data_IF_610531303468
#
_entry.id   IF_610531303468
#
_cell.length_a   1.000
_cell.length_b   1.000
_cell.length_c   1.000
_cell.angle_alpha   90.00
_cell.angle_beta   90.00
_cell.angle_gamma   90.00
#
_symmetry.space_group_name_H-M   'P 1'
#
loop_
_entity.id
_entity.type
_entity.pdbx_description
1 polymer ?
#
# COMPACT_ATOMS: atom_id res chain seq x y z
N UNK A 1 -16.12 19.73 12.32
CA UNK A 1 -15.39 18.65 12.97
C UNK A 1 -14.27 19.21 13.39
N UNK A 2 -13.55 18.95 14.31
CA UNK A 2 -12.55 19.88 14.67
C UNK A 2 -11.20 19.45 13.56
N UNK A 3 -10.09 20.23 13.30
CA UNK A 3 -9.16 19.41 12.57
C UNK A 3 -8.44 19.07 13.43
N UNK A 4 -8.18 18.04 12.78
CA UNK A 4 -7.12 16.79 13.22
C UNK A 4 -5.78 17.04 13.33
N UNK A 5 -4.79 17.09 14.25
CA UNK A 5 -3.69 18.36 14.85
C UNK A 5 -2.43 17.24 14.08
N UNK A 6 -3.01 16.44 12.56
CA UNK A 6 -2.39 15.77 12.30
C UNK A 6 -2.49 15.80 10.74
N UNK A 7 -1.37 16.16 9.60
CA UNK A 7 -1.71 15.72 8.96
C UNK A 7 -1.73 14.10 8.28
N UNK A 8 -2.43 13.84 7.63
CA UNK A 8 -2.58 12.36 7.46
C UNK A 8 -2.68 12.12 6.16
N UNK A 9 -1.54 11.09 5.83
CA UNK A 9 -1.76 10.68 3.92
C UNK A 9 -2.06 8.82 4.57
N UNK A 10 -3.07 8.35 3.43
CA UNK A 10 -3.39 7.20 2.90
C UNK A 10 -2.67 6.62 2.37
N UNK A 11 -1.48 5.25 2.60
CA UNK A 11 -0.80 4.61 2.09
C UNK A 11 -1.16 3.84 1.14
N UNK A 12 -2.66 3.26 1.50
CA UNK A 12 -3.50 2.19 1.57
C UNK A 12 -4.80 2.38 0.45
N UNK A 13 -5.26 3.20 -1.21
CA UNK A 13 -6.36 3.07 -1.11
C UNK A 13 -6.48 2.90 -2.16
N UNK A 14 -7.23 2.09 -2.58
CA UNK A 14 -8.04 1.86 -4.09
C UNK A 14 -9.14 2.42 -5.11
N UNK A 15 -7.78 3.32 -5.90
CA UNK A 15 -9.30 4.41 -6.53
C UNK A 15 -9.87 3.39 -7.34
N UNK A 16 -11.34 3.93 -7.43
CA UNK A 16 -12.39 3.09 -8.54
C UNK A 16 -12.23 4.06 -9.69
N UNK A 17 -12.53 3.52 -11.09
CA UNK A 17 -12.33 4.46 -12.06
C UNK A 17 -13.49 3.88 -12.79
N UNK A 18 -14.36 3.00 -12.69
CA UNK A 18 -15.42 1.86 -13.42
C UNK A 18 -16.34 1.40 -11.96
N UNK A 19 -17.30 0.34 -12.59
CA UNK A 19 -17.86 -0.71 -11.43
C UNK A 19 -17.09 -1.81 -11.48
N UNK A 20 -15.69 -2.08 -12.23
CA UNK A 20 -15.68 -3.32 -12.61
C UNK A 20 -13.80 -3.44 -11.40
N UNK A 21 -13.77 -1.74 -10.85
CA UNK A 21 -12.66 -1.43 -10.15
C UNK A 21 -13.14 -1.15 -8.96
N UNK A 22 -14.48 -1.09 -8.79
CA UNK A 22 -14.89 -0.19 -7.36
C UNK A 22 -14.83 -1.76 -6.42
N UNK A 23 -14.42 -1.90 -6.01
CA UNK A 23 -14.21 -2.72 -4.07
C UNK A 23 -14.78 -2.49 -2.85
N UNK A 24 -15.56 -1.30 -2.87
CA UNK A 24 -16.67 -1.52 -2.38
C UNK A 24 -17.83 -2.31 -1.52
N UNK A 25 -18.08 -2.98 -0.73
CA UNK A 25 -18.73 -4.13 -0.41
C UNK A 25 -20.15 -3.91 -0.11
N UNK A 26 -20.71 -2.64 0.16
CA UNK A 26 -21.51 -2.58 0.72
C UNK A 26 -22.75 -1.45 0.06
N UNK A 27 -21.96 -0.63 -1.08
CA UNK A 27 -22.55 0.77 -1.56
C UNK A 27 -21.84 1.09 -2.93
N UNK A 28 -21.58 1.39 -3.81
CA UNK A 28 -20.79 1.87 -5.19
C UNK A 28 -20.08 3.22 -4.33
N UNK A 29 -18.68 3.59 -4.42
CA UNK A 29 -17.69 4.19 -4.33
C UNK A 29 -17.66 5.49 -4.53
N UNK A 30 -18.71 5.52 -5.63
CA UNK A 30 -19.12 7.09 -6.72
C UNK A 30 -17.66 7.39 -7.55
N UNK A 31 -17.61 8.56 -8.16
CA UNK A 31 -16.70 9.21 -8.66
C UNK A 31 -15.32 9.28 -8.11
N UNK A 32 -14.02 9.36 -8.42
CA UNK A 32 -12.84 9.94 -7.73
C UNK A 32 -13.41 11.05 -6.86
N UNK A 33 -14.19 11.81 -7.24
CA UNK A 33 -14.23 13.31 -6.10
C UNK A 33 -14.80 12.92 -5.25
N UNK A 34 -15.93 11.61 -4.92
CA UNK A 34 -16.90 11.40 -4.21
C UNK A 34 -15.73 10.36 -3.07
N UNK A 35 -14.78 9.69 -3.51
CA UNK A 35 -14.01 9.27 -2.63
C UNK A 35 -13.08 10.01 -2.03
N UNK A 36 -12.77 11.36 -3.47
CA UNK A 36 -11.47 12.05 -2.59
C UNK A 36 -12.28 12.86 -1.31
N UNK A 37 -13.49 13.36 -1.39
CA UNK A 37 -14.65 14.10 -0.54
C UNK A 37 -14.85 13.46 1.00
N UNK A 38 -14.76 12.12 0.62
CA UNK A 38 -14.90 10.89 1.71
C UNK A 38 -13.51 11.02 3.13
N UNK A 39 -12.18 10.64 2.07
CA UNK A 39 -11.33 10.69 3.15
C UNK A 39 -11.07 11.68 3.64
N UNK A 40 -11.45 12.51 2.47
CA UNK A 40 -11.24 14.72 3.47
C UNK A 40 -12.04 14.99 4.44
N UNK A 41 -13.00 14.11 4.01
CA UNK A 41 -14.16 14.41 5.40
C UNK A 41 -13.45 13.31 6.87
N UNK A 42 -13.09 12.28 6.79
CA UNK A 42 -12.05 11.20 7.25
C UNK A 42 -10.95 11.96 8.20
N UNK A 43 -10.65 13.40 7.60
CA UNK A 43 -9.14 13.68 7.97
C UNK A 43 -8.12 13.92 7.06
N UNK A 44 -8.25 12.84 5.95
CA UNK A 44 -7.27 12.01 5.37
C UNK A 44 -6.88 13.69 3.84
N UNK A 45 -5.44 13.85 4.14
CA UNK A 45 -5.17 15.21 3.31
C UNK A 45 -4.68 14.49 1.69
N UNK A 46 -4.22 13.34 1.57
CA UNK A 46 -3.48 12.68 0.42
C UNK A 46 -3.89 11.56 0.77
N UNK A 47 -3.66 10.59 -0.33
CA UNK A 47 -3.61 9.27 -0.40
C UNK A 47 -2.56 8.49 -1.81
N UNK A 48 -2.54 7.41 -1.74
CA UNK A 48 -1.49 6.62 -2.46
C UNK A 48 -2.51 5.44 -2.43
N UNK A 49 -2.11 5.11 -3.70
CA UNK A 49 -2.80 3.45 -4.25
C UNK A 49 -2.48 3.05 -5.43
N UNK A 50 -3.33 1.48 -5.60
CA UNK A 50 -3.32 0.94 -7.43
C UNK A 50 -5.06 1.07 -7.63
N UNK A 51 -4.99 0.93 -8.57
CA UNK A 51 -6.63 0.40 -9.51
C UNK A 51 -6.41 -0.57 -9.50
N UNK A 52 -7.38 -1.38 -8.80
CA UNK A 52 -7.01 -2.81 -8.82
C UNK A 52 -8.20 -3.12 -9.35
N UNK A 53 -8.84 -4.49 -10.03
CA UNK A 53 -9.35 -4.90 -10.58
C UNK A 53 -9.35 -7.09 -10.14
N UNK A 54 -10.57 -7.78 -10.21
CA UNK A 54 -10.28 -8.63 -10.62
C UNK A 54 -10.14 -9.18 -12.31
N UNK A 55 -8.58 -9.85 -11.98
CA UNK A 55 -8.74 -10.11 -13.26
C UNK A 55 -7.63 -11.45 -13.62
N UNK A 56 -7.15 -12.86 -14.29
CA UNK A 56 -6.07 -12.96 -14.75
C UNK A 56 -5.70 -12.69 -16.12
N UNK A 57 -4.72 -12.21 -16.36
CA UNK A 57 -4.43 -11.11 -17.34
C UNK A 57 -4.27 -12.14 -18.60
N UNK A 58 -4.57 -12.22 -20.17
CA UNK A 58 -3.91 -12.89 -20.91
C UNK A 58 -2.86 -12.68 -21.79
N UNK A 59 -2.70 -10.66 -21.00
CA UNK A 59 -1.09 -10.05 -21.46
C UNK A 59 -0.97 -8.95 -20.33
N UNK A 60 -0.13 -8.39 -20.53
CA UNK A 60 -0.03 -7.40 -19.90
C UNK A 60 0.23 -6.16 -20.35
N UNK A 61 -0.55 -5.67 -21.68
CA UNK A 61 -1.44 -4.79 -21.94
C UNK A 61 -3.17 -4.47 -20.64
N UNK A 62 -3.63 -5.58 -20.36
CA UNK A 62 -4.62 -5.68 -19.73
C UNK A 62 -3.87 -5.08 -17.92
N UNK A 63 -2.84 -5.37 -17.41
CA UNK A 63 -2.41 -4.31 -16.20
C UNK A 63 -1.69 -3.21 -16.64
N UNK A 64 -1.15 -2.92 -17.82
CA UNK A 64 -0.71 -1.85 -18.34
C UNK A 64 -2.07 -0.12 -18.07
N UNK A 65 -3.45 -1.01 -18.55
CA UNK A 65 -4.41 -0.20 -18.60
C UNK A 65 -5.05 0.21 -17.25
N UNK A 66 -4.38 -0.48 -16.12
CA UNK A 66 -4.78 -0.19 -14.61
C UNK A 66 -3.63 1.06 -14.41
N UNK A 67 -2.61 0.70 -15.00
CA UNK A 67 -1.48 1.80 -14.25
C UNK A 67 -1.72 3.39 -14.62
N UNK A 68 -2.13 3.09 -16.84
CA UNK A 68 -2.70 4.46 -16.80
C UNK A 68 -3.35 4.79 -16.56
N UNK A 69 -4.42 4.14 -15.76
CA UNK A 69 -5.51 4.79 -15.16
C UNK A 69 -5.10 5.39 -13.86
N UNK A 70 -4.31 4.91 -13.18
CA UNK A 70 -3.65 5.45 -12.06
C UNK A 70 -2.71 6.57 -12.19
N UNK A 71 -2.21 6.86 -13.74
CA UNK A 71 -1.62 7.80 -13.47
C UNK A 71 -2.00 8.96 -14.25
N UNK A 72 -3.44 9.33 -14.85
CA UNK A 72 -4.67 9.81 -15.36
C UNK A 72 -4.99 10.24 -13.84
N UNK A 73 -5.50 9.57 -13.52
CA UNK A 73 -6.14 9.81 -11.54
C UNK A 73 -4.89 11.03 -11.11
N UNK A 74 -3.29 10.54 -11.60
CA UNK A 74 -2.42 11.74 -10.70
C UNK A 74 -2.41 12.79 -11.54
N UNK A 75 -2.46 13.19 -12.79
CA UNK A 75 -2.78 14.41 -13.60
C UNK A 75 -4.01 15.25 -13.06
N UNK A 76 -5.22 14.50 -12.92
CA UNK A 76 -6.28 15.01 -12.56
C UNK A 76 -6.33 15.69 -10.98
N UNK A 77 -6.09 14.60 -10.34
CA UNK A 77 -5.70 15.07 -8.26
C UNK A 77 -4.69 15.19 -8.42
N UNK A 78 -3.84 15.95 -8.83
CA UNK A 78 -2.26 15.88 -8.14
C UNK A 78 -1.77 16.55 -6.67
N UNK A 79 -2.59 17.09 -6.13
CA UNK A 79 -2.82 17.93 -5.11
C UNK A 79 -3.05 16.86 -3.95
N UNK A 80 -3.70 15.59 -4.18
CA UNK A 80 -4.45 14.82 -3.40
C UNK A 80 -3.83 13.08 -3.53
N UNK A 81 -3.57 13.49 -4.90
CA UNK A 81 -3.27 11.36 -5.09
C UNK A 81 -2.00 11.05 -5.87
N UNK A 82 -1.47 9.94 -5.20
CA UNK A 82 -0.23 9.53 -5.39
C UNK A 82 -0.30 7.79 -6.54
N UNK A 83 -0.15 7.91 -7.48
CA UNK A 83 0.11 6.45 -8.34
C UNK A 83 0.51 5.51 -7.45
N UNK A 84 0.34 4.44 -7.74
CA UNK A 84 0.24 2.84 -7.35
C UNK A 84 0.62 2.46 -8.59
N UNK A 85 1.16 1.47 -8.72
CA UNK A 85 1.34 0.99 -10.05
C UNK A 85 1.05 -0.57 -10.44
N UNK A 86 1.06 -1.49 -11.10
CA UNK A 86 1.19 -3.04 -10.81
C UNK A 86 1.96 -3.06 -11.56
N UNK A 87 2.56 -4.24 -11.30
CA UNK A 87 3.42 -5.12 -11.91
C UNK A 87 3.41 -7.28 -11.99
N UNK A 88 3.83 -8.02 -12.91
CA UNK A 88 3.12 -9.05 -12.75
C UNK A 88 4.15 -10.22 -12.77
N UNK A 89 4.62 -11.22 -12.69
CA UNK A 89 5.66 -11.81 -12.42
C UNK A 89 5.62 -13.42 -13.72
N UNK A 90 4.25 -13.23 -14.01
CA UNK A 90 4.20 -13.68 -15.08
C UNK A 90 4.57 -13.05 -16.45
N UNK A 91 4.62 -12.08 -16.83
CA UNK A 91 4.98 -11.06 -17.69
C UNK A 91 6.37 -10.12 -17.54
N UNK A 92 7.55 -11.22 -16.77
CA UNK A 92 8.63 -10.03 -16.30
C UNK A 92 8.99 -9.41 -16.99
N UNK A 93 9.17 -9.26 -18.39
CA UNK A 93 10.27 -8.21 -19.50
C UNK A 93 9.43 -7.25 -19.39
N UNK A 94 7.88 -7.14 -19.63
CA UNK A 94 6.97 -6.32 -20.08
C UNK A 94 6.97 -5.43 -18.83
N UNK A 95 7.06 -5.90 -17.25
CA UNK A 95 7.02 -5.57 -16.40
C UNK A 95 8.36 -4.65 -15.79
N UNK A 96 8.93 -5.37 -16.24
CA UNK A 96 10.54 -4.35 -15.96
C UNK A 96 10.77 -3.01 -16.66
N UNK A 97 10.25 -3.32 -17.94
CA UNK A 97 9.52 -2.35 -18.83
C UNK A 97 8.77 -1.17 -19.07
N UNK A 98 7.63 -1.77 -17.80
CA UNK A 98 7.01 -0.88 -16.98
C UNK A 98 6.91 -0.03 -15.86
N UNK A 99 7.83 -0.49 -15.25
CA UNK A 99 8.69 -0.16 -13.80
C UNK A 99 9.61 1.20 -14.62
N UNK A 100 10.40 0.63 -15.75
CA UNK A 100 11.09 1.75 -16.37
C UNK A 100 10.56 3.00 -16.97
N UNK A 101 9.34 2.76 -17.50
CA UNK A 101 8.20 3.78 -18.11
C UNK A 101 7.64 4.34 -16.83
N UNK A 102 6.98 3.88 -15.85
CA UNK A 102 6.47 4.64 -14.92
C UNK A 102 7.21 5.28 -13.66
N UNK A 103 8.44 4.71 -13.15
CA UNK A 103 9.27 4.85 -12.20
C UNK A 103 10.47 5.95 -12.93
N UNK A 104 10.62 5.53 -14.43
CA UNK A 104 12.07 6.28 -14.51
C UNK A 104 11.84 7.49 -15.10
N UNK A 105 10.39 7.54 -15.94
CA UNK A 105 10.08 8.64 -16.78
C UNK A 105 8.59 9.28 -16.03
N UNK A 106 7.67 8.41 -15.79
CA UNK A 106 6.92 9.70 -14.80
C UNK A 106 7.27 10.00 -13.05
N UNK A 107 8.03 9.37 -12.84
CA UNK A 107 8.36 9.48 -11.34
C UNK A 107 7.66 9.04 -10.42
N UNK A 108 6.82 7.74 -10.47
CA UNK A 108 6.21 7.26 -9.52
C UNK A 108 7.05 5.99 -8.53
N UNK A 109 6.97 6.55 -7.29
CA UNK A 109 7.31 5.71 -6.84
C UNK A 109 7.16 4.91 -5.28
N UNK A 110 5.81 4.37 -6.14
CA UNK A 110 4.98 3.30 -4.86
C UNK A 110 4.00 2.22 -6.44
N UNK A 111 4.79 0.75 -5.58
CA UNK A 111 4.45 -0.24 -6.84
C UNK A 111 3.39 -0.78 -5.68
N UNK A 112 2.12 -0.91 -6.30
CA UNK A 112 0.97 -1.97 -5.66
C UNK A 112 0.15 -0.75 -4.59
N UNK A 113 -1.03 -1.37 -3.94
CA UNK A 113 -0.68 -2.67 -3.38
C UNK A 113 -0.69 -3.73 -4.30
N UNK A 114 0.27 -4.93 -4.52
CA UNK A 114 0.03 -6.10 -5.28
C UNK A 114 -0.10 -7.19 -4.74
N UNK A 115 -1.80 -7.49 -5.21
CA UNK A 115 -2.74 -8.28 -4.98
C UNK A 115 -2.83 -9.98 -5.71
N UNK A 116 -2.16 -10.62 -5.32
CA UNK A 116 -1.70 -11.81 -6.28
C UNK A 116 -2.69 -12.57 -6.35
N UNK A 117 -3.60 -12.62 -5.55
CA UNK A 117 -5.21 -13.83 -5.62
C UNK A 117 -5.93 -13.12 -6.42
N UNK A 118 -5.74 -11.46 -6.51
CA UNK A 118 -6.84 -10.92 -7.58
C UNK A 118 -7.01 -10.65 -9.20
N UNK A 119 -4.58 -10.64 -9.28
CA UNK A 119 -4.05 -10.68 -10.24
C UNK A 119 -3.57 -11.78 -11.03
N UNK A 120 -3.81 -12.56 -10.37
CA UNK A 120 -4.22 -14.52 -10.64
C UNK A 120 -2.75 -15.04 -10.82
N UNK A 121 -1.62 -14.52 -10.21
CA UNK A 121 -0.37 -15.21 -9.26
C UNK A 121 -0.24 -15.46 -8.25
N UNK A 122 -1.20 -15.70 -7.45
CA UNK A 122 -1.29 -15.93 -6.05
C UNK A 122 -0.05 -15.24 -4.88
N UNK A 123 0.44 -15.97 -4.39
CA UNK A 123 1.68 -15.52 -3.77
C UNK A 123 3.39 -15.53 -4.52
N UNK A 124 3.28 -15.62 -5.89
CA UNK A 124 4.40 -15.86 -6.34
C UNK A 124 5.47 -14.66 -6.41
N UNK A 125 5.64 -13.98 -5.44
CA UNK A 125 6.39 -12.50 -4.53
C UNK A 125 8.16 -12.66 -4.73
N UNK A 126 8.71 -13.76 -4.78
CA UNK A 126 9.39 -14.44 -4.43
C UNK A 126 10.20 -15.69 -5.41
N UNK A 127 9.15 -15.65 -6.43
CA UNK A 127 9.96 -16.81 -7.96
C UNK A 127 10.73 -16.19 -8.74
N UNK A 128 11.83 -16.36 -9.16
CA UNK A 128 13.03 -15.63 -10.04
C UNK A 128 12.36 -14.64 -10.86
N UNK A 129 11.16 -14.85 -11.60
CA UNK A 129 10.58 -13.85 -12.70
C UNK A 129 10.13 -12.64 -11.44
N UNK A 130 9.42 -12.48 -10.32
CA UNK A 130 9.44 -11.56 -9.62
C UNK A 130 10.80 -10.70 -8.93
N UNK A 131 11.64 -11.56 -8.67
CA UNK A 131 12.65 -11.16 -8.48
C UNK A 131 13.85 -10.41 -9.42
N UNK A 132 13.27 -11.08 -10.65
CA UNK A 132 13.80 -10.20 -11.98
C UNK A 132 13.48 -8.77 -11.99
N UNK A 133 12.01 -8.62 -11.48
CA UNK A 133 11.30 -7.49 -11.27
C UNK A 133 11.43 -6.20 -10.13
N UNK A 134 12.05 -7.38 -9.28
CA UNK A 134 12.19 -6.48 -7.97
C UNK A 134 13.95 -5.95 -8.30
N UNK A 135 14.64 -6.44 -8.89
CA UNK A 135 16.24 -6.18 -8.89
C UNK A 135 15.83 -4.57 -9.40
N UNK A 136 15.07 -4.59 -10.74
CA UNK A 136 14.65 -3.32 -11.74
C UNK A 136 13.98 -1.94 -10.82
N UNK A 137 12.96 -2.84 -9.80
CA UNK A 137 12.69 -1.47 -8.80
C UNK A 137 13.62 -0.93 -7.98
N UNK A 138 14.67 -1.76 -7.80
CA UNK A 138 15.94 -1.08 -6.70
C UNK A 138 16.45 -0.27 -7.42
N UNK A 139 16.58 -0.07 -8.38
CA UNK A 139 17.55 0.92 -9.40
C UNK A 139 16.61 2.38 -9.62
N UNK A 140 15.49 2.72 -8.91
CA UNK A 140 14.65 3.85 -8.54
C UNK A 140 14.39 4.18 -7.57
N UNK A 141 14.77 3.06 -6.53
CA UNK A 141 14.21 3.71 -5.26
C UNK A 141 12.84 3.73 -4.99
N UNK A 142 11.99 3.11 -5.63
CA UNK A 142 10.32 2.74 -5.44
C UNK A 142 9.96 1.75 -4.29
N UNK A 143 9.15 1.95 -3.08
CA UNK A 143 8.15 1.31 -2.24
C UNK A 143 7.51 0.30 -3.12
N UNK A 144 7.31 -1.24 -2.21
CA UNK A 144 6.68 -1.82 -2.73
C UNK A 144 5.61 -2.58 -1.68
N UNK A 145 4.28 -2.00 -2.19
CA UNK A 145 3.36 -2.85 -1.12
C UNK A 145 2.78 -4.41 -1.44
N UNK A 146 2.84 -4.97 -0.85
CA UNK A 146 2.60 -6.04 -1.46
C UNK A 146 0.95 -6.73 -0.24
N UNK A 147 0.12 -7.75 -0.87
CA UNK A 147 -0.75 -8.35 -0.09
C UNK A 147 -0.18 -9.85 -0.13
N UNK A 148 0.66 -10.34 1.52
CA UNK A 148 1.12 -11.48 1.41
C UNK A 148 0.59 -11.98 2.94
N UNK A 149 0.41 -13.46 2.64
CA UNK A 149 -0.06 -14.10 3.99
C UNK A 149 0.85 -14.81 3.92
N UNK A 150 2.03 -15.69 3.02
CA UNK A 150 3.01 -16.25 3.64
C UNK A 150 4.25 -15.43 3.85
N UNK A 151 4.85 -15.60 5.16
CA UNK A 151 5.64 -14.74 5.87
C UNK A 151 6.85 -15.48 5.31
N UNK A 152 7.06 -16.82 4.93
CA UNK A 152 8.60 -17.16 4.70
C UNK A 152 8.69 -16.87 2.99
N UNK A 153 7.77 -16.24 1.98
CA UNK A 153 8.01 -15.75 0.59
C UNK A 153 8.27 -14.46 0.92
N UNK A 154 7.40 -13.53 2.23
CA UNK A 154 7.88 -12.09 2.20
C UNK A 154 9.82 -12.01 2.93
N UNK A 155 9.65 -12.90 4.02
CA UNK A 155 11.69 -12.70 4.01
C UNK A 155 12.43 -13.45 3.25
N UNK A 156 11.93 -14.50 1.36
CA UNK A 156 12.80 -14.73 0.89
C UNK A 156 12.86 -13.51 -0.24
N UNK A 157 11.67 -12.76 -0.37
CA UNK A 157 11.91 -11.69 -1.20
C UNK A 157 12.92 -10.78 -0.70
N UNK A 158 12.17 -10.11 0.80
CA UNK A 158 13.23 -9.03 1.48
C UNK A 158 14.36 -9.50 1.50
N UNK A 159 15.64 -10.67 2.15
CA UNK A 159 16.57 -11.13 1.30
C UNK A 159 17.44 -10.71 0.45
N UNK A 160 16.65 -11.33 -0.70
CA UNK A 160 16.85 -11.36 -2.11
C UNK A 160 17.11 -9.99 -2.87
N UNK A 161 16.31 -9.31 -2.20
CA UNK A 161 16.32 -8.16 -2.88
C UNK A 161 16.55 -6.23 -1.72
N UNK A 162 17.60 -6.51 -0.94
CA UNK A 162 17.84 -5.39 0.21
C UNK A 162 17.46 -4.12 -0.15
N UNK A 163 17.75 -3.90 -1.61
CA UNK A 163 17.42 -2.37 -2.03
C UNK A 163 16.32 -2.00 -2.53
N UNK A 164 15.10 -2.41 -2.00
CA UNK A 164 13.69 -2.35 -1.78
C UNK A 164 13.10 -2.03 -0.47
N UNK A 165 12.47 -1.59 -0.50
CA UNK A 165 11.64 -1.17 0.89
C UNK A 165 10.18 -1.82 0.46
N UNK A 166 9.90 -2.96 1.76
CA UNK A 166 8.81 -3.47 1.29
C UNK A 166 7.69 -2.91 2.27
N UNK A 167 6.47 -3.08 2.26
CA UNK A 167 5.33 -2.51 2.85
C UNK A 167 4.32 -3.45 2.69
N UNK A 168 4.15 -4.58 3.87
CA UNK A 168 3.18 -5.55 4.15
C UNK A 168 2.00 -5.01 4.44
N UNK A 169 1.36 -5.28 3.46
CA UNK A 169 -0.31 -5.12 3.51
C UNK A 169 -1.03 -6.02 4.93
N UNK A 170 -1.90 -4.79 5.26
CA UNK A 170 -2.23 -5.09 6.69
C UNK A 170 -1.88 -6.04 7.85
N UNK A 171 -2.55 -5.42 9.44
CA UNK A 171 -1.87 -6.45 10.60
C UNK A 171 -2.34 -7.42 10.73
N UNK A 172 -2.89 -8.35 9.98
CA UNK A 172 -3.76 -9.24 10.12
C UNK A 172 -4.73 -9.94 10.78
N UNK A 173 -5.28 -10.93 10.96
CA UNK A 173 -6.68 -11.24 11.18
C UNK A 173 -6.92 -11.53 12.79
N UNK A 174 -5.89 -12.25 13.16
CA UNK A 174 -5.87 -12.77 14.64
C UNK A 174 -4.54 -12.49 15.40
N UNK A 175 -4.57 -12.29 16.64
CA UNK A 175 -3.49 -12.14 17.60
C UNK A 175 -2.00 -12.45 17.26
N UNK A 176 -2.33 -13.92 16.83
CA UNK A 176 -0.82 -14.80 16.44
C UNK A 176 0.10 -13.90 15.12
N UNK A 177 -1.65 -14.42 14.28
CA UNK A 177 -1.16 -13.33 12.61
C UNK A 177 -0.37 -12.17 12.60
N UNK A 178 -1.24 -11.59 13.53
CA UNK A 178 -0.06 -10.06 13.76
C UNK A 178 0.79 -10.05 14.93
N UNK A 179 1.34 -10.60 15.90
CA UNK A 179 2.74 -11.01 16.58
C UNK A 179 3.35 -11.87 15.76
N UNK A 180 3.45 -12.78 14.97
CA UNK A 180 4.25 -13.23 13.70
C UNK A 180 4.22 -12.02 12.60
N UNK A 181 3.18 -11.22 11.94
CA UNK A 181 4.02 -9.81 11.37
C UNK A 181 5.22 -8.96 11.64
N UNK A 182 4.78 -8.56 13.17
CA UNK A 182 5.69 -7.39 13.42
C UNK A 182 7.02 -7.95 14.17
N UNK A 183 7.24 -9.49 14.36
CA UNK A 183 8.28 -10.04 14.16
C UNK A 183 9.07 -10.21 13.11
N UNK A 184 8.50 -10.56 11.75
CA UNK A 184 8.91 -9.88 10.57
C UNK A 184 9.43 -8.47 10.08
N UNK A 185 9.05 -7.72 10.72
CA UNK A 185 8.78 -6.54 10.60
C UNK A 185 9.87 -6.10 11.46
N UNK A 186 10.05 -6.39 12.54
CA UNK A 186 11.01 -5.76 13.33
C UNK A 186 12.45 -6.56 12.92
N UNK A 187 12.39 -7.88 12.22
CA UNK A 187 13.85 -8.52 11.89
C UNK A 187 14.59 -8.07 10.49
N UNK A 188 13.41 -8.00 9.63
CA UNK A 188 13.94 -7.33 8.46
C UNK A 188 14.02 -5.97 8.29
N UNK A 189 15.00 -5.44 7.99
CA UNK A 189 15.47 -4.15 8.10
C UNK A 189 14.69 -3.19 6.60
N UNK A 190 14.21 -3.99 5.82
CA UNK A 190 13.71 -3.29 4.19
C UNK A 190 12.00 -3.57 4.40
N UNK A 191 11.38 -4.17 5.80
CA UNK A 191 10.27 -4.68 5.75
C UNK A 191 9.63 -3.34 6.60
N UNK A 192 8.03 -3.09 6.48
CA UNK A 192 7.46 -2.05 6.98
C UNK A 192 6.16 -2.87 6.80
N UNK A 193 5.26 -2.24 7.81
CA UNK A 193 4.07 -2.76 7.70
C UNK A 193 2.98 -1.27 7.78
N UNK A 194 1.81 -1.79 6.61
CA UNK A 194 1.32 -1.08 6.84
C UNK A 194 -0.62 -1.18 7.41
N UNK A 195 -1.25 -0.67 8.12
CA UNK A 195 -2.53 -1.03 9.13
C UNK A 195 -3.35 -0.74 8.71
N UNK A 196 -3.33 -1.06 7.43
CA UNK A 196 -4.72 -0.80 6.84
C UNK A 196 -5.61 -1.93 6.55
N UNK A 197 -6.88 -2.60 6.16
CA UNK A 197 -7.92 -3.57 6.05
C UNK A 197 -7.83 -4.50 7.45
N UNK A 198 -7.85 -5.35 7.53
CA UNK A 198 -8.13 -6.12 8.89
C UNK A 198 -7.20 -6.09 10.29
N UNK A 199 -7.51 -6.05 11.49
CA UNK A 199 -6.76 -6.61 12.82
C UNK A 199 -6.55 -5.12 13.36
N UNK A 200 -7.00 -3.85 13.19
CA UNK A 200 -6.75 -2.95 14.03
C UNK A 200 -7.73 -2.22 14.94
N UNK A 201 -8.88 -3.30 14.71
CA UNK A 201 -10.02 -3.05 15.85
C UNK A 201 -9.71 -3.35 16.94
N UNK A 202 -8.57 -3.70 17.87
CA UNK A 202 -8.44 -4.04 18.90
C UNK A 202 -7.67 -2.95 19.68
N UNK A 203 -7.83 -2.75 20.59
CA UNK A 203 -6.99 -1.94 21.80
C UNK A 203 -5.62 -1.97 21.86
N UNK A 204 -4.71 -1.36 21.76
CA UNK A 204 -3.15 -1.34 22.11
C UNK A 204 -2.43 -1.83 20.85
N UNK A 205 -2.69 -2.14 19.73
CA UNK A 205 -2.25 -3.03 18.45
C UNK A 205 -1.47 -2.15 17.63
N UNK A 206 -2.06 -0.15 17.78
CA UNK A 206 -0.67 0.64 16.96
C UNK A 206 0.38 0.04 17.98
N UNK A 207 -0.31 0.90 19.27
CA UNK A 207 0.76 1.29 20.52
C UNK A 207 2.03 0.01 20.15
N UNK A 208 1.52 -1.53 20.30
CA UNK A 208 2.34 -2.82 20.55
C UNK A 208 2.90 -2.67 18.99
N UNK A 209 2.43 -2.43 17.83
CA UNK A 209 2.88 -2.18 16.26
C UNK A 209 4.68 -1.30 16.72
N UNK A 210 3.99 -0.48 17.07
CA UNK A 210 5.21 0.92 17.33
C UNK A 210 6.46 -0.02 18.09
N UNK A 211 5.95 -0.47 19.76
CA UNK A 211 6.61 -1.03 20.56
C UNK A 211 7.70 -2.27 19.89
N UNK A 212 7.26 -3.10 19.40
CA UNK A 212 8.29 -4.41 18.67
C UNK A 212 8.71 -3.79 17.64
N UNK A 213 7.93 -2.93 16.58
CA UNK A 213 9.17 -3.00 15.06
C UNK A 213 9.70 -1.52 15.29
N UNK A 214 9.44 -0.44 15.79
CA UNK A 214 9.60 0.67 16.10
C UNK A 214 8.50 1.35 15.29
N UNK A 215 8.37 2.89 15.67
CA UNK A 215 7.58 3.84 14.98
C UNK A 215 8.13 3.96 13.40
N UNK A 216 9.05 4.04 12.97
CA UNK A 216 9.63 4.25 11.26
C UNK A 216 9.50 3.25 10.55
N UNK A 217 8.58 2.09 11.11
CA UNK A 217 7.86 0.90 10.79
C UNK A 217 6.60 0.60 9.91
N UNK A 218 5.94 1.35 10.69
CA UNK A 218 4.36 2.01 10.49
C UNK A 218 4.04 2.74 9.53
N UNK A 219 2.80 2.33 8.52
CA UNK A 219 2.13 3.03 8.15
C UNK A 219 1.04 3.38 8.36
N UNK A 220 0.37 4.50 7.77
CA UNK A 220 -0.96 4.53 8.31
C UNK A 220 -1.75 4.24 6.54
N UNK A 221 -2.91 3.44 6.94
CA UNK A 221 -3.25 3.03 5.68
C UNK A 221 -4.88 2.77 6.10
N UNK A 222 -6.05 2.76 5.17
CA UNK A 222 -7.02 2.39 5.51
C UNK A 222 -8.18 1.18 4.29
N UNK A 223 -7.15 1.16 3.22
CA UNK A 223 -7.74 0.01 2.46
C UNK A 223 -9.70 0.79 1.87
N UNK A 224 -9.56 1.75 1.82
CA UNK A 224 -10.76 2.36 1.28
C UNK A 224 -10.65 2.21 -0.29
N UNK A 225 -11.80 1.54 -0.48
CA UNK A 225 -13.19 1.95 -0.86
C UNK A 225 -13.99 0.60 0.66
N UNK A 226 -12.82 -0.24 0.68
CA UNK A 226 -13.47 -1.62 1.51
C UNK A 226 -14.02 -1.12 2.82
N UNK A 227 -12.73 -0.55 3.37
CA UNK A 227 -13.28 -0.02 4.84
C UNK A 227 -13.75 1.23 5.20
N UNK A 228 -14.14 1.57 6.40
CA UNK A 228 -14.20 3.35 6.65
C UNK A 228 -13.61 3.97 6.90
N UNK A 229 -13.04 5.03 6.29
CA UNK A 229 -11.42 5.87 6.38
C UNK A 229 -11.39 6.33 7.81
N UNK A 230 -12.61 6.44 8.20
CA UNK A 230 -12.38 7.27 10.01
C UNK A 230 -12.08 6.53 11.33
N UNK A 231 -13.10 5.28 11.06
CA UNK A 231 -12.49 3.93 12.27
C UNK A 231 -11.08 3.84 12.08
N UNK A 232 -10.08 4.06 10.90
CA UNK A 232 -8.60 3.96 11.07
C UNK A 232 -8.24 5.22 11.47
N UNK A 233 -8.79 6.17 11.19
CA UNK A 233 -8.04 7.79 11.58
C UNK A 233 -8.22 7.82 12.76
N UNK A 234 -9.80 7.60 13.24
CA UNK A 234 -9.50 7.39 14.67
C UNK A 234 -9.11 6.88 15.93
N UNK A 235 -8.80 5.18 15.36
CA UNK A 235 -8.02 4.17 15.59
C UNK A 235 -6.91 4.57 16.07
N UNK A 236 -5.86 5.26 15.21
CA UNK A 236 -4.68 5.73 15.82
C UNK A 236 -5.33 6.82 16.33
N UNK A 237 -5.79 7.59 16.63
CA UNK A 237 -5.99 8.71 17.40
C UNK A 237 -5.95 8.54 19.21
N UNK A 238 -6.67 7.44 19.25
CA UNK A 238 -7.22 6.84 20.57
C UNK A 238 -6.17 5.76 21.49
N UNK A 239 -4.71 5.47 20.67
CA UNK A 239 -3.80 5.14 20.80
C UNK A 239 -2.96 5.43 21.53
N UNK A 240 -2.14 5.31 22.97
CA UNK A 240 -1.05 5.69 23.54
C UNK A 240 -0.09 6.25 22.65
N UNK A 241 0.53 6.96 21.93
CA UNK A 241 1.46 7.16 20.92
C UNK A 241 1.29 8.47 20.99
N UNK A 242 3.33 9.10 21.19
CA UNK A 242 3.23 10.47 20.94
C UNK A 242 3.44 10.90 19.91
N UNK A 243 3.14 12.89 20.25
CA UNK A 243 2.53 13.55 18.59
C UNK A 243 3.87 12.93 17.49
N UNK A 244 4.89 12.39 18.27
CA UNK A 244 6.09 11.86 17.18
C UNK A 244 6.37 10.51 16.72
N UNK A 245 5.38 9.71 17.49
CA UNK A 245 4.76 8.23 16.54
C UNK A 245 3.74 8.87 15.84
N UNK A 246 3.10 9.38 16.18
CA UNK A 246 1.52 9.56 15.17
C UNK A 246 1.91 10.24 13.90
N UNK A 247 2.69 11.28 14.19
CA UNK A 247 3.42 12.25 12.83
C UNK A 247 3.89 10.95 12.03
N UNK A 248 4.73 10.10 12.63
CA UNK A 248 5.66 9.16 11.57
C UNK A 248 4.78 8.27 11.22
N UNK A 249 3.70 7.56 11.65
CA UNK A 249 2.60 7.07 11.44
C UNK A 249 1.70 7.21 9.76
N UNK A 250 1.19 8.42 10.61
CA UNK A 250 0.22 9.24 10.02
C UNK A 250 0.45 9.78 8.25
N UNK A 251 2.06 9.95 8.55
CA UNK A 251 2.86 10.71 7.40
C UNK A 251 4.09 10.51 7.03
N UNK A 252 5.20 10.53 8.24
CA UNK A 252 6.30 11.04 7.41
C UNK A 252 7.20 9.41 6.91
N UNK A 253 6.90 8.37 7.87
CA UNK A 253 7.43 7.28 7.50
C UNK A 253 6.80 6.96 5.70
N UNK A 254 5.76 7.54 5.60
CA UNK A 254 5.41 7.29 3.63
C UNK A 254 5.97 8.32 3.03
N UNK A 255 6.30 9.16 3.37
CA UNK A 255 6.97 10.21 2.56
C UNK A 255 8.13 9.89 2.52
N UNK A 256 9.20 9.18 3.39
CA UNK A 256 10.51 8.68 3.30
C UNK A 256 10.38 8.19 2.53
N UNK A 257 9.92 7.38 2.12
CA UNK A 257 9.37 5.47 1.13
C UNK A 257 8.96 6.41 0.01
N UNK A 258 8.05 6.89 -0.38
CA UNK A 258 7.99 7.25 -1.66
C UNK A 258 8.67 9.02 -1.95
N UNK A 259 9.66 8.97 -1.53
CA UNK A 259 10.62 10.00 -1.73
C UNK A 259 10.26 11.32 -1.81
N UNK A 260 9.06 11.52 -1.08
CA UNK A 260 8.90 13.07 -1.10
C UNK A 260 9.18 14.06 0.23
#
# INVERSE_FOLDING_TARGET
MNKLPYDIIDCHFHPAVSDDTDFSWFHSSGSMQNQIDTLRRAGISQACGSVVKWITPESFAEIRILNDHALHLRDQFPDFYTPGIHIHPHFPEESCREVERCCGEEGVLWIGELVGYITGYGEEYATPEALQIMRTVANYGAAVNIHCGDLGVVEQLCRAVPGVNFVLAHPGAGKEDFLNRLAKVAELPNLHLDISGSGIDRCGVIRKAVDMAGKEKILFGTDYPINNPAVYVHGVLLEALTDEENRAVYRDNFLRLAGQ
#
